data_IF_008544597600
#
_entry.id   IF_008544597600
#
_cell.length_a   1.000
_cell.length_b   1.000
_cell.length_c   1.000
_cell.angle_alpha   90.00
_cell.angle_beta   90.00
_cell.angle_gamma   90.00
#
_symmetry.space_group_name_H-M   'P 1'
#
loop_
_entity.id
_entity.type
_entity.pdbx_description
1 polymer ?
#
# COMPACT_ATOMS: atom_id res chain seq x y z
N UNK A 1 5.63 -8.18 0.05
CA UNK A 1 4.55 -8.72 0.70
C UNK A 1 4.50 -10.24 1.15
N UNK A 2 3.72 -10.68 2.01
CA UNK A 2 3.72 -11.84 2.49
C UNK A 2 2.36 -12.37 1.42
N UNK A 3 2.15 -13.96 1.22
CA UNK A 3 1.69 -14.80 0.24
C UNK A 3 0.97 -14.90 1.53
N UNK A 4 -0.89 -15.98 0.72
CA UNK A 4 -1.78 -16.72 1.46
C UNK A 4 -1.07 -18.05 2.43
N UNK A 5 0.08 -18.64 2.48
CA UNK A 5 0.47 -19.32 2.80
C UNK A 5 1.20 -18.77 4.11
N UNK A 6 2.27 -18.40 4.04
CA UNK A 6 2.72 -17.10 5.21
C UNK A 6 1.84 -16.39 6.11
N UNK A 7 0.92 -15.70 5.17
CA UNK A 7 -0.18 -15.40 6.47
C UNK A 7 -0.92 -16.53 7.51
N UNK A 8 -1.35 -17.60 7.04
CA UNK A 8 -1.46 -18.94 7.54
C UNK A 8 -0.15 -19.58 8.61
N UNK A 9 0.61 -18.99 8.21
CA UNK A 9 2.05 -19.71 8.93
C UNK A 9 2.42 -18.90 10.16
N UNK A 10 2.08 -16.90 9.88
CA UNK A 10 2.22 -16.16 11.71
C UNK A 10 1.30 -16.72 12.47
N UNK A 11 0.09 -16.42 11.58
CA UNK A 11 -1.22 -16.96 12.55
C UNK A 11 -1.22 -18.35 13.35
N UNK A 12 -0.51 -19.55 12.77
CA UNK A 12 -0.11 -20.58 13.69
C UNK A 12 1.30 -20.57 14.40
N UNK A 13 2.18 -19.69 13.88
CA UNK A 13 3.64 -19.32 14.63
C UNK A 13 3.00 -18.15 16.03
N UNK A 14 2.04 -17.48 15.84
CA UNK A 14 1.46 -16.64 17.20
C UNK A 14 0.90 -16.79 17.65
N UNK A 15 0.05 -18.51 17.88
CA UNK A 15 -0.83 -19.09 18.93
C UNK A 15 -0.72 -20.47 18.80
N UNK A 16 0.21 -21.30 18.25
CA UNK A 16 0.67 -22.34 17.97
C UNK A 16 -0.55 -23.39 17.68
N UNK A 17 -1.51 -22.52 16.79
CA UNK A 17 -2.49 -23.83 15.70
C UNK A 17 -1.93 -24.31 14.87
N UNK A 18 -2.32 -25.76 14.68
CA UNK A 18 -3.05 -26.56 13.67
C UNK A 18 -3.49 -25.82 12.73
N UNK A 19 -2.85 -26.04 10.89
CA UNK A 19 -3.79 -25.98 10.35
C UNK A 19 -5.61 -26.41 10.59
N UNK A 20 -5.76 -27.26 11.12
CA UNK A 20 -6.56 -27.63 11.93
C UNK A 20 -7.45 -26.80 12.21
N UNK A 21 -7.14 -26.41 13.71
CA UNK A 21 -7.32 -25.69 14.49
C UNK A 21 -7.55 -24.23 14.04
N UNK A 22 -6.57 -23.74 12.87
CA UNK A 22 -6.87 -22.36 12.28
C UNK A 22 -8.07 -22.18 11.53
N UNK A 23 -8.49 -23.53 10.60
CA UNK A 23 -9.66 -22.88 9.66
C UNK A 23 -10.77 -22.77 10.53
N UNK A 24 -11.34 -23.20 11.22
CA UNK A 24 -12.66 -22.76 11.84
C UNK A 24 -12.71 -21.24 12.55
N UNK A 25 -11.84 -20.67 12.97
CA UNK A 25 -11.06 -19.30 13.29
C UNK A 25 -11.21 -18.37 12.41
N UNK A 26 -11.03 -18.94 11.27
CA UNK A 26 -10.67 -18.32 10.04
C UNK A 26 -12.24 -18.22 9.46
N UNK A 27 -13.31 -19.01 9.80
CA UNK A 27 -14.56 -19.52 9.41
C UNK A 27 -14.22 -19.93 7.58
N UNK A 28 -13.02 -20.76 7.26
CA UNK A 28 -12.95 -21.54 6.69
C UNK A 28 -12.84 -22.94 6.94
N UNK A 29 -13.62 -23.92 5.23
CA UNK A 29 -13.57 -25.35 5.36
C UNK A 29 -11.92 -26.19 5.43
N UNK A 30 -11.51 -27.43 6.26
CA UNK A 30 -10.36 -27.86 5.86
C UNK A 30 -10.34 -28.18 4.26
N UNK A 31 -10.58 -27.76 3.72
CA UNK A 31 -10.76 -28.90 1.65
C UNK A 31 -10.15 -26.94 1.31
N UNK A 32 -10.63 -26.02 1.77
CA UNK A 32 -10.19 -24.63 1.75
C UNK A 32 -9.12 -24.52 2.22
N UNK A 33 -8.54 -24.92 3.61
CA UNK A 33 -7.38 -24.26 3.92
C UNK A 33 -6.33 -25.31 3.05
N UNK A 34 -6.35 -26.75 2.94
CA UNK A 34 -6.11 -27.25 1.99
C UNK A 34 -5.48 -26.73 0.75
N UNK A 35 -6.11 -26.23 0.21
CA UNK A 35 -6.19 -25.42 -1.36
C UNK A 35 -5.23 -23.90 -1.17
N UNK A 36 -5.53 -23.16 0.12
CA UNK A 36 -4.77 -21.82 0.39
C UNK A 36 -3.21 -22.65 0.50
N UNK A 37 -3.10 -24.07 1.89
CA UNK A 37 -1.24 -24.31 1.16
C UNK A 37 -0.86 -24.78 0.28
N UNK A 38 -1.57 -25.38 -0.63
CA UNK A 38 -1.32 -25.80 -2.27
C UNK A 38 -1.11 -24.27 -3.05
N UNK A 39 -0.85 -23.16 -2.40
CA UNK A 39 -1.01 -22.18 -3.19
C UNK A 39 -2.70 -22.60 -4.89
N UNK A 40 -3.42 -23.22 -4.01
CA UNK A 40 -4.47 -23.47 -5.47
C UNK A 40 -5.79 -22.45 -5.04
N UNK A 41 -5.47 -21.61 -4.10
CA UNK A 41 -6.53 -20.68 -3.76
C UNK A 41 -5.58 -19.21 -3.17
N UNK A 42 -6.29 -18.16 -2.90
CA UNK A 42 -6.27 -17.13 -2.07
C UNK A 42 -6.82 -16.93 -1.06
N UNK A 43 -6.48 -16.09 0.12
CA UNK A 43 -7.59 -15.35 1.35
C UNK A 43 -8.87 -14.62 0.77
N UNK A 44 -9.94 -15.10 1.68
CA UNK A 44 -11.09 -13.79 0.97
C UNK A 44 -11.02 -13.11 1.93
N UNK A 45 -11.50 -12.01 1.26
CA UNK A 45 -11.46 -10.83 2.60
C UNK A 45 -11.77 -10.99 3.64
N UNK A 46 -13.21 -11.68 4.05
CA UNK A 46 -13.48 -12.00 5.02
C UNK A 46 -12.39 -13.15 5.71
N UNK A 47 -12.22 -13.87 5.62
CA UNK A 47 -10.86 -14.82 6.22
C UNK A 47 -9.46 -13.39 6.63
N UNK A 48 -9.57 -12.54 5.84
CA UNK A 48 -8.23 -11.97 5.76
C UNK A 48 -8.59 -10.77 6.88
N UNK A 49 -10.05 -10.66 6.81
CA UNK A 49 -10.25 -9.79 8.31
C UNK A 49 -10.09 -10.40 9.37
N UNK A 50 -10.73 -11.55 9.73
CA UNK A 50 -10.67 -12.62 10.63
C UNK A 50 -9.09 -13.21 10.88
N UNK A 51 -8.00 -12.87 10.22
CA UNK A 51 -6.96 -12.97 9.82
C UNK A 51 -6.18 -12.01 10.96
N UNK A 52 -6.65 -10.77 10.43
CA UNK A 52 -6.13 -9.46 10.80
C UNK A 52 -6.47 -9.32 12.35
N UNK A 53 -7.29 -9.78 12.99
CA UNK A 53 -7.75 -9.98 14.20
C UNK A 53 -6.59 -11.12 15.28
N UNK A 54 -6.94 -11.97 14.91
CA UNK A 54 -5.84 -13.00 15.07
C UNK A 54 -4.46 -12.55 15.20
N UNK A 55 -3.73 -11.88 13.99
CA UNK A 55 -2.82 -11.18 14.19
C UNK A 55 -2.79 -9.96 14.95
N UNK A 56 -3.75 -9.56 15.72
CA UNK A 56 -3.32 -7.90 16.44
C UNK A 56 -3.54 -7.23 15.84
N UNK A 57 -3.68 -7.38 14.29
CA UNK A 57 -3.26 -5.96 13.55
C UNK A 57 -4.40 -5.04 13.43
N UNK A 58 -4.18 -3.75 13.41
CA UNK A 58 -5.22 -2.56 13.61
C UNK A 58 -6.16 -2.43 12.27
N UNK A 59 -5.13 -3.38 11.16
CA UNK A 59 -6.04 -3.18 9.94
C UNK A 59 -6.01 -4.45 9.28
N UNK A 60 -7.10 -5.01 8.74
CA UNK A 60 -6.98 -6.21 7.48
C UNK A 60 -6.06 -5.32 6.01
N UNK A 61 -6.15 -4.33 5.98
CA UNK A 61 -6.07 -3.37 4.76
C UNK A 61 -4.26 -4.20 3.89
N UNK A 62 -3.29 -4.14 4.71
CA UNK A 62 -2.09 -5.19 3.76
C UNK A 62 -2.63 -6.95 3.60
N UNK A 63 -3.43 -7.49 4.61
CA UNK A 63 -3.44 -9.23 4.42
C UNK A 63 -4.71 -8.78 2.93
N UNK A 64 -5.42 -8.07 2.59
CA UNK A 64 -6.51 -8.19 1.77
C UNK A 64 -5.66 -7.55 0.35
N UNK A 65 -4.51 -6.37 0.44
CA UNK A 65 -3.68 -5.82 -0.96
C UNK A 65 -3.21 -7.68 -0.72
N UNK A 66 -2.75 -8.00 -0.05
CA UNK A 66 -1.72 -9.50 -0.81
C UNK A 66 -2.70 -10.51 -1.35
N UNK A 67 -3.28 -10.49 -0.99
CA UNK A 67 -4.66 -11.41 -1.41
C UNK A 67 -5.18 -11.14 -2.82
N UNK A 68 -5.38 -9.69 -2.81
CA UNK A 68 -5.63 -9.31 -4.48
C UNK A 68 -4.32 -9.06 -5.37
N UNK A 69 -3.19 -8.58 -4.61
CA UNK A 69 -2.08 -9.47 -5.78
C UNK A 69 -1.95 -10.70 -6.02
N UNK A 70 -1.90 -11.57 -4.92
CA UNK A 70 -2.38 -13.09 -5.71
C UNK A 70 -2.94 -13.43 -6.35
N UNK A 71 -4.16 -12.72 -6.42
CA UNK A 71 -5.44 -13.29 -7.31
C UNK A 71 -5.50 -12.42 -8.38
N UNK A 72 -4.56 -11.24 -8.72
CA UNK A 72 -4.91 -11.64 -9.88
C UNK A 72 -3.92 -11.22 -11.08
N UNK A 73 -4.57 -11.72 -12.00
CA UNK A 73 -4.23 -12.39 -13.89
C UNK A 73 -2.97 -11.43 -14.27
N UNK A 74 -3.47 -9.77 -14.27
CA UNK A 74 -2.38 -9.03 -15.00
C UNK A 74 -1.38 -8.91 -13.64
N UNK A 75 -0.47 -8.57 -14.45
CA UNK A 75 0.89 -8.08 -14.43
C UNK A 75 0.54 -6.54 -13.46
N UNK A 76 0.22 -5.72 -14.17
CA UNK A 76 -0.28 -3.92 -13.62
C UNK A 76 -1.01 -4.13 -12.42
N UNK A 77 -2.14 -4.82 -12.47
CA UNK A 77 -3.22 -5.26 -11.05
C UNK A 77 -2.34 -5.91 -9.88
N UNK A 78 -1.24 -6.72 -10.05
CA UNK A 78 -0.35 -7.58 -9.89
C UNK A 78 -0.02 -6.29 -8.58
N UNK A 79 1.01 -5.83 -10.08
CA UNK A 79 2.34 -4.56 -9.09
C UNK A 79 1.56 -3.27 -8.43
N UNK A 80 -0.10 -3.11 -8.90
CA UNK A 80 -0.58 -2.36 -8.29
C UNK A 80 -1.37 -2.53 -6.45
N UNK A 81 -1.95 -3.92 -6.72
CA UNK A 81 -2.23 -4.41 -5.33
C UNK A 81 -0.55 -4.77 -4.32
N UNK A 82 0.29 -5.08 -4.82
CA UNK A 82 1.79 -5.12 -4.31
C UNK A 82 2.09 -4.05 -3.89
N UNK A 83 2.31 -3.04 -4.35
CA UNK A 83 2.50 -1.92 -3.75
C UNK A 83 1.82 -1.29 -2.70
N UNK A 84 0.55 -1.82 -3.19
CA UNK A 84 -0.47 -1.21 -1.64
C UNK A 84 -0.15 -1.96 -0.14
N UNK A 85 0.01 -3.72 -0.57
CA UNK A 85 0.48 -4.22 0.58
C UNK A 85 1.62 -3.78 0.97
N UNK A 86 2.82 -3.36 0.87
CA UNK A 86 4.10 -2.55 1.20
C UNK A 86 3.51 -1.44 2.04
N UNK A 87 2.45 -0.46 1.42
CA UNK A 87 2.70 1.02 1.73
C UNK A 87 1.81 0.65 3.12
N UNK A 88 0.82 -0.51 2.90
CA UNK A 88 -0.16 -0.98 4.23
C UNK A 88 0.49 -1.48 5.61
N UNK A 89 1.45 -2.36 5.01
CA UNK A 89 2.25 -3.37 5.83
C UNK A 89 3.44 -2.48 6.52
N UNK A 90 4.07 -1.21 5.90
CA UNK A 90 4.11 -0.91 6.74
C UNK A 90 4.41 0.62 7.61
N UNK A 91 4.43 0.31 8.78
CA UNK A 91 4.81 1.24 10.12
C UNK A 91 5.19 2.74 9.56
N UNK A 92 4.48 3.44 9.62
CA UNK A 92 4.69 4.78 9.08
C UNK A 92 6.43 5.16 8.79
N UNK A 93 6.22 5.14 7.33
CA UNK A 93 7.72 6.23 7.48
C UNK A 93 7.52 7.51 7.97
N UNK A 94 8.16 7.33 8.82
CA UNK A 94 8.40 8.89 10.29
C UNK A 94 9.00 9.55 9.05
N UNK A 95 8.45 10.79 7.86
CA UNK A 95 9.14 11.55 7.82
C UNK A 95 9.81 12.75 8.50
N UNK A 96 10.85 12.50 9.67
CA UNK A 96 11.61 13.40 10.24
C UNK A 96 12.01 14.82 9.21
N UNK A 97 11.01 15.36 8.77
CA UNK A 97 11.38 16.91 8.83
C UNK A 97 11.97 17.79 10.11
N UNK A 98 13.27 17.47 9.98
CA UNK A 98 14.14 18.51 10.70
C UNK A 98 13.68 19.84 10.07
N UNK A 99 12.54 20.52 11.09
CA UNK A 99 12.66 22.04 10.53
C UNK A 99 13.54 22.72 11.40
N UNK A 100 14.91 22.79 10.79
CA UNK A 100 16.19 23.43 11.20
C UNK A 100 15.35 25.06 10.27
N UNK A 101 14.39 25.91 11.25
CA UNK A 101 14.88 27.10 10.94
C UNK A 101 15.95 27.98 12.09
N UNK A 102 16.90 28.39 11.22
CA UNK A 102 18.03 29.63 11.78
C UNK A 102 19.32 29.50 11.87
N UNK A 103 19.45 30.26 10.85
CA UNK A 103 21.12 30.76 10.79
C UNK A 103 21.89 30.56 10.30
N UNK A 104 22.37 31.57 8.94
CA UNK A 104 23.38 31.74 8.40
C UNK A 104 23.64 32.03 7.08
N UNK A 105 23.77 33.40 6.84
CA UNK A 105 24.50 33.89 5.77
C UNK A 105 25.36 33.40 4.74
N UNK A 106 25.09 32.93 3.74
CA UNK A 106 26.45 33.04 2.54
C UNK A 106 25.83 33.20 1.23
N UNK A 107 25.95 33.94 0.44
CA UNK A 107 25.57 33.79 -1.02
C UNK A 107 26.62 33.29 -1.80
N UNK A 108 27.19 32.35 -2.70
CA UNK A 108 28.14 32.80 -3.84
C UNK A 108 27.76 34.15 -5.13
N UNK A 109 28.84 34.85 -4.98
CA UNK A 109 28.40 36.10 -6.01
C UNK A 109 28.74 35.55 -7.52
N UNK A 110 28.09 36.37 -8.16
CA UNK A 110 29.14 36.15 -10.10
C UNK A 110 28.51 35.56 -10.93
N UNK A 111 27.14 35.83 -11.45
CA UNK A 111 27.01 35.46 -12.88
C UNK A 111 25.56 36.63 -13.28
N UNK A 112 26.05 38.23 -13.48
CA UNK A 112 25.80 39.09 -14.37
C UNK A 112 25.40 38.58 -15.73
N UNK A 113 23.87 38.76 -16.46
CA UNK A 113 23.71 39.53 -17.43
C UNK A 113 23.83 38.43 -18.52
N UNK A 114 22.24 38.31 -19.07
CA UNK A 114 22.11 38.34 -20.48
C UNK A 114 20.54 38.33 -20.58
N UNK A 115 19.74 38.67 -21.06
CA UNK A 115 19.37 39.86 -21.64
C UNK A 115 17.35 39.81 -21.87
N UNK A 116 17.07 41.08 -21.83
CA UNK A 116 15.50 41.38 -21.89
C UNK A 116 14.66 40.64 -23.19
N UNK A 117 13.87 40.46 -22.71
CA UNK A 117 12.99 40.39 -23.96
C UNK A 117 11.50 40.87 -23.18
N UNK A 118 10.34 41.31 -23.40
CA UNK A 118 9.53 41.73 -22.96
C UNK A 118 8.22 41.02 -22.86
N UNK A 119 7.06 40.83 -22.12
CA UNK A 119 5.99 40.47 -22.08
C UNK A 119 5.32 41.04 -22.79
N UNK A 120 4.32 41.08 -23.64
CA UNK A 120 3.46 42.16 -24.37
C UNK A 120 1.87 41.71 -23.68
N UNK A 121 1.80 42.77 -22.78
CA UNK A 121 0.18 42.63 -22.75
C UNK A 121 -0.68 43.32 -23.66
N UNK A 122 -1.75 42.31 -23.66
CA UNK A 122 -2.62 42.50 -24.30
C UNK A 122 -4.09 41.97 -23.94
N UNK A 123 -4.87 42.86 -22.97
CA UNK A 123 -6.31 42.74 -22.65
C UNK A 123 -7.17 42.47 -23.80
N UNK A 124 -7.97 41.96 -23.48
CA UNK A 124 -9.06 41.29 -25.05
C UNK A 124 -10.40 40.99 -23.54
N UNK A 125 -11.01 41.36 -23.43
CA UNK A 125 -12.68 41.04 -22.85
C UNK A 125 -13.34 40.06 -24.47
N UNK A 126 -14.08 39.05 -23.88
CA UNK A 126 -14.89 38.56 -24.58
C UNK A 126 -15.99 37.58 -24.75
N UNK A 127 -16.53 37.28 -24.04
CA UNK A 127 -17.55 36.19 -24.56
C UNK A 127 -17.79 34.81 -24.51
N UNK A 128 -18.17 34.12 -23.44
CA UNK A 128 -18.46 32.75 -23.03
C UNK A 128 -19.56 32.34 -24.06
N UNK A 129 -19.76 32.31 -24.62
CA UNK A 129 -21.27 31.67 -25.80
C UNK A 129 -21.19 30.05 -25.34
N UNK A 130 -22.19 29.26 -25.13
CA UNK A 130 -22.57 27.89 -24.72
C UNK A 130 -22.45 27.66 -26.19
N UNK A 131 -22.33 26.04 -26.11
CA UNK A 131 -22.76 24.71 -26.84
C UNK A 131 -22.90 23.95 -26.17
#
# INVERSE_FOLDING_TARGET
>A
MKTTPEWLDAAKAKHGFSDYALAPKLGITRSQMSRYRNGADFLSDDAAIKMADLLGMDSPAEIIASAHAERAKSEDVRAFWAAWAEKLGGVAATILVTAGMGGGLMAPPDAQAAGRSQIPSSSGAGEYTSY
#
